data_IF_562188118975
#
_entry.id   IF_562188118975
#
_cell.length_a   1.000
_cell.length_b   1.000
_cell.length_c   1.000
_cell.angle_alpha   90.00
_cell.angle_beta   90.00
_cell.angle_gamma   90.00
#
_symmetry.space_group_name_H-M   'P 1'
#
loop_
_entity.id
_entity.type
_entity.pdbx_description
1 polymer ?
#
# COMPACT_ATOMS: atom_id res chain seq x y z
N UNK A 1 9.49 13.32 -0.15
CA UNK A 1 8.68 12.25 0.21
C UNK A 1 8.96 10.71 0.79
N UNK A 2 9.91 10.27 -0.05
CA UNK A 2 10.22 8.75 0.76
C UNK A 2 10.37 8.39 2.17
N UNK A 3 10.05 9.77 2.87
CA UNK A 3 10.43 9.65 4.41
C UNK A 3 8.85 9.67 4.81
N UNK A 4 7.84 9.65 4.42
CA UNK A 4 6.69 9.94 4.65
C UNK A 4 6.06 9.03 5.67
N UNK A 5 6.46 7.58 5.30
CA UNK A 5 5.74 6.46 6.14
C UNK A 5 7.19 5.82 7.16
N UNK A 6 8.29 6.61 7.27
CA UNK A 6 9.05 6.25 8.10
C UNK A 6 9.51 6.62 9.31
N UNK A 7 9.38 8.28 9.96
CA UNK A 7 9.52 9.07 10.96
C UNK A 7 8.28 9.74 11.10
N UNK A 8 8.18 10.07 12.64
CA UNK A 8 7.55 10.52 12.87
C UNK A 8 7.91 12.29 12.96
N UNK A 9 9.06 13.02 12.23
CA UNK A 9 10.02 13.87 11.86
C UNK A 9 9.36 14.73 11.01
N UNK A 10 8.22 13.64 10.13
CA UNK A 10 7.71 14.20 8.99
C UNK A 10 6.48 14.92 9.50
N UNK A 11 6.11 15.06 10.70
CA UNK A 11 5.34 16.60 11.40
C UNK A 11 6.11 17.93 11.56
N UNK A 12 6.98 17.92 12.02
CA UNK A 12 8.23 19.07 11.73
C UNK A 12 8.73 19.45 10.29
N UNK A 13 9.33 18.55 9.21
CA UNK A 13 9.34 18.87 7.78
C UNK A 13 7.98 19.65 7.52
N UNK A 14 7.03 18.77 7.39
CA UNK A 14 5.90 19.20 6.42
C UNK A 14 5.85 20.79 7.27
N UNK A 15 5.82 21.26 8.85
CA UNK A 15 5.45 21.90 9.28
C UNK A 15 6.20 23.55 9.01
N UNK A 16 7.63 22.90 8.92
CA UNK A 16 8.53 23.70 8.08
C UNK A 16 8.60 24.02 7.02
N UNK A 17 8.74 23.07 5.84
CA UNK A 17 8.73 23.45 4.48
C UNK A 17 7.74 23.30 3.79
N UNK A 18 6.37 23.32 4.28
CA UNK A 18 4.71 22.58 3.34
C UNK A 18 5.35 21.82 2.69
N UNK A 19 3.93 22.65 1.48
CA UNK A 19 4.11 21.82 -0.38
C UNK A 19 5.92 21.38 -0.80
N UNK A 20 6.64 22.37 -0.34
CA UNK A 20 8.40 21.94 -0.82
C UNK A 20 8.84 21.03 -0.40
N UNK A 21 8.76 20.25 0.83
CA UNK A 21 8.89 19.34 1.41
C UNK A 21 8.98 17.80 0.71
N UNK A 22 7.85 17.78 -0.40
CA UNK A 22 7.48 16.45 -0.85
C UNK A 22 9.04 16.48 -2.06
N UNK A 23 8.76 17.32 -2.88
CA UNK A 23 9.68 17.05 -4.15
C UNK A 23 11.34 17.64 -3.58
N UNK A 24 11.81 17.68 -1.94
CA UNK A 24 12.85 17.99 -1.66
C UNK A 24 14.05 16.26 -2.07
N UNK A 25 14.96 16.49 -2.35
CA UNK A 25 15.77 15.02 -2.58
C UNK A 25 16.08 14.44 -1.41
N UNK A 26 15.84 13.02 -1.48
CA UNK A 26 15.56 11.98 -0.31
C UNK A 26 16.55 12.48 0.76
N UNK A 27 18.37 12.22 0.31
CA UNK A 27 19.51 12.81 1.01
C UNK A 27 19.77 13.91 1.70
N UNK A 28 18.41 15.49 1.25
CA UNK A 28 18.76 16.34 2.07
C UNK A 28 18.13 15.88 3.60
N UNK A 29 17.76 14.86 3.72
CA UNK A 29 17.07 14.53 5.55
C UNK A 29 18.03 13.30 5.95
N UNK A 30 18.83 13.09 5.20
CA UNK A 30 20.05 11.73 5.54
C UNK A 30 21.51 11.89 6.34
N UNK A 31 21.48 13.37 6.67
CA UNK A 31 22.59 13.55 7.55
C UNK A 31 22.25 12.93 9.03
N UNK A 32 22.82 12.36 9.75
CA UNK A 32 23.24 11.95 11.07
C UNK A 32 22.32 13.43 11.82
N UNK A 33 23.09 14.80 11.73
CA UNK A 33 22.36 15.63 12.31
C UNK A 33 20.63 16.43 11.76
N UNK A 34 20.49 15.34 11.00
CA UNK A 34 18.57 15.77 10.50
C UNK A 34 17.97 14.33 11.05
N UNK A 35 18.34 13.58 11.41
CA UNK A 35 17.68 12.52 11.89
C UNK A 35 18.46 11.46 12.27
N UNK A 36 18.07 10.82 13.96
CA UNK A 36 18.13 9.46 14.66
C UNK A 36 17.60 8.44 13.95
N UNK A 37 18.71 7.57 13.23
CA UNK A 37 17.86 6.16 12.88
C UNK A 37 17.29 5.47 13.91
N UNK A 38 17.57 5.65 15.37
CA UNK A 38 17.40 4.81 16.36
C UNK A 38 16.20 5.22 17.18
N UNK A 39 16.27 6.54 17.67
CA UNK A 39 14.95 7.23 18.21
C UNK A 39 13.89 7.88 17.23
N UNK A 40 14.24 8.32 16.01
CA UNK A 40 13.23 9.04 15.41
C UNK A 40 12.42 7.95 14.11
N UNK A 41 12.75 6.70 14.32
CA UNK A 41 12.17 5.82 13.47
C UNK A 41 10.59 6.08 13.83
N UNK A 42 9.88 4.99 13.00
CA UNK A 42 8.56 4.84 13.65
C UNK A 42 8.38 3.88 15.16
N UNK A 43 7.72 5.43 15.80
CA UNK A 43 7.64 5.17 17.19
C UNK A 43 6.62 5.57 17.93
N UNK A 44 6.03 5.94 19.07
CA UNK A 44 4.69 6.18 19.82
C UNK A 44 4.45 7.40 19.06
N UNK A 45 5.00 8.71 18.60
CA UNK A 45 4.39 9.64 18.48
C UNK A 45 3.65 9.28 16.48
N UNK A 46 3.96 8.22 16.03
CA UNK A 46 3.61 7.99 14.79
C UNK A 46 1.98 8.16 14.46
N UNK A 47 1.57 7.06 16.32
CA UNK A 47 0.47 6.51 15.99
C UNK A 47 -0.49 7.00 17.76
N UNK A 48 0.38 8.16 18.41
CA UNK A 48 -0.09 8.62 19.81
C UNK A 48 -0.11 10.00 20.08
N UNK A 49 -1.14 10.82 20.43
CA UNK A 49 -1.03 11.89 20.87
C UNK A 49 0.22 12.06 22.48
N UNK A 50 0.87 12.71 22.34
CA UNK A 50 2.30 12.93 23.48
C UNK A 50 1.39 13.09 24.66
N UNK A 51 0.69 13.83 24.38
CA UNK A 51 0.05 14.98 25.45
C UNK A 51 -0.99 14.10 26.33
N UNK A 52 -2.13 13.18 25.74
CA UNK A 52 -2.91 12.27 26.15
C UNK A 52 -2.67 10.77 25.82
N UNK A 53 -1.96 9.78 24.80
CA UNK A 53 -1.98 8.87 24.41
C UNK A 53 -3.06 8.47 24.03
N UNK A 54 -3.67 9.32 23.55
CA UNK A 54 -5.27 8.93 22.61
C UNK A 54 -4.28 8.43 20.98
N UNK A 55 -5.13 7.82 20.41
CA UNK A 55 -5.13 7.42 19.26
C UNK A 55 -4.87 8.50 17.76
N UNK A 56 -3.84 9.11 17.40
CA UNK A 56 -4.22 10.47 16.26
C UNK A 56 -3.55 9.51 15.14
N UNK A 57 -3.43 10.60 13.94
CA UNK A 57 -3.01 10.38 12.55
C UNK A 57 -2.04 11.52 12.19
N UNK A 58 -0.73 10.96 11.88
CA UNK A 58 0.46 12.06 11.50
C UNK A 58 0.20 12.35 10.29
N UNK A 59 -0.23 11.29 9.58
CA UNK A 59 -0.23 10.97 8.03
C UNK A 59 -0.74 11.88 7.44
N UNK A 60 -0.24 12.94 6.43
CA UNK A 60 -0.85 13.96 5.79
C UNK A 60 -1.80 13.46 4.74
N UNK A 61 -1.36 12.34 3.90
CA UNK A 61 -2.39 11.43 2.88
C UNK A 61 -3.92 10.82 3.09
N UNK A 62 -3.27 10.28 4.61
CA UNK A 62 -4.66 9.80 5.15
C UNK A 62 -5.72 10.60 5.56
N UNK A 63 -5.08 11.97 5.92
CA UNK A 63 -5.59 13.17 6.03
C UNK A 63 -6.11 13.53 5.72
N UNK A 64 -5.75 13.51 4.01
CA UNK A 64 -6.25 14.29 3.16
C UNK A 64 -7.41 13.43 2.24
N UNK A 65 -7.18 11.67 2.38
CA UNK A 65 -8.25 11.06 1.92
C UNK A 65 -9.53 10.84 3.08
N UNK A 66 -9.32 10.99 4.50
CA UNK A 66 -10.48 11.34 4.96
C UNK A 66 -10.86 12.35 4.79
N UNK A 67 -10.59 13.44 4.43
CA UNK A 67 -11.47 15.05 4.33
C UNK A 67 -12.04 14.80 3.00
N UNK A 68 -11.78 14.00 1.81
CA UNK A 68 -12.09 13.92 0.79
C UNK A 68 -13.34 12.88 1.05
N UNK A 69 -12.81 12.00 1.20
CA UNK A 69 -14.42 10.69 1.92
C UNK A 69 -15.46 11.29 2.82
N UNK A 70 -15.34 12.66 3.17
CA UNK A 70 -16.34 13.59 3.91
C UNK A 70 -16.54 12.52 5.43
N UNK A 71 -14.76 12.21 5.62
CA UNK A 71 -14.98 11.74 7.44
C UNK A 71 -13.86 12.14 8.36
N UNK A 72 -14.48 12.35 9.64
CA UNK A 72 -13.80 13.01 10.54
C UNK A 72 -13.28 12.32 11.74
N UNK A 73 -12.13 12.07 11.74
CA UNK A 73 -11.49 11.39 12.53
C UNK A 73 -12.08 11.52 14.27
N UNK A 74 -12.56 12.35 15.23
CA UNK A 74 -13.54 12.59 15.89
C UNK A 74 -14.19 11.79 16.08
N UNK A 75 -14.93 11.51 15.12
CA UNK A 75 -16.15 10.59 15.01
C UNK A 75 -15.77 9.56 14.90
N UNK A 76 -14.69 8.53 14.34
CA UNK A 76 -14.56 7.52 13.93
C UNK A 76 -14.54 6.62 14.99
N UNK A 77 -14.77 5.35 15.29
CA UNK A 77 -14.93 4.71 16.08
C UNK A 77 -13.59 4.21 16.54
N UNK A 78 -13.40 3.80 17.99
CA UNK A 78 -12.05 3.53 18.60
C UNK A 78 -11.62 2.01 17.78
N UNK A 79 -12.58 1.31 17.31
CA UNK A 79 -12.50 0.05 16.49
C UNK A 79 -11.99 0.43 15.12
N UNK A 80 -12.38 1.14 14.48
CA UNK A 80 -11.80 1.89 13.45
C UNK A 80 -10.26 2.82 13.58
N UNK A 81 -9.83 3.38 14.23
CA UNK A 81 -9.15 3.70 14.83
C UNK A 81 -7.68 2.38 14.47
N UNK A 82 -7.83 1.36 15.39
CA UNK A 82 -6.89 0.45 15.67
C UNK A 82 -6.88 -0.09 14.10
N UNK A 83 -7.36 0.44 13.18
CA UNK A 83 -6.92 -0.43 11.62
C UNK A 83 -6.40 0.83 10.89
N UNK A 84 -7.00 2.04 11.00
CA UNK A 84 -6.28 3.33 10.53
C UNK A 84 -5.46 3.72 10.51
N UNK A 85 -4.69 4.12 12.30
CA UNK A 85 -3.05 3.99 12.45
C UNK A 85 -1.98 3.52 11.72
N UNK A 86 -2.55 1.89 11.37
CA UNK A 86 -1.76 1.00 9.97
C UNK A 86 -1.86 1.65 8.98
N UNK A 87 -3.39 2.16 7.96
CA UNK A 87 -3.23 2.34 6.91
C UNK A 87 -2.75 4.21 6.73
N UNK A 88 -1.91 4.16 7.64
CA UNK A 88 -0.99 5.24 7.69
C UNK A 88 0.40 5.23 6.42
N UNK A 89 0.26 4.07 6.58
CA UNK A 89 1.41 3.65 5.80
C UNK A 89 1.71 2.27 5.35
N UNK A 90 0.73 1.20 5.68
CA UNK A 90 0.65 0.14 4.95
C UNK A 90 -0.52 0.12 3.86
N UNK A 91 -0.44 0.94 2.68
CA UNK A 91 -1.08 1.11 1.67
C UNK A 91 -0.60 1.41 0.35
N UNK A 92 -0.82 0.95 -0.30
CA UNK A 92 -0.79 1.63 -2.18
C UNK A 92 -0.92 3.08 -2.17
N UNK A 93 0.13 3.93 -2.84
CA UNK A 93 0.58 5.45 -2.83
C UNK A 93 1.31 5.62 -3.96
N UNK A 94 1.06 7.04 -4.44
CA UNK A 94 1.50 7.09 -5.64
C UNK A 94 1.83 8.82 -5.25
N UNK A 95 3.13 9.12 -6.29
CA UNK A 95 3.79 10.45 -6.13
C UNK A 95 2.76 11.34 -7.19
N UNK A 96 2.31 12.80 -6.33
CA UNK A 96 1.66 13.35 -7.42
C UNK A 96 2.60 14.02 -8.83
N UNK A 97 2.27 14.11 -9.80
CA UNK A 97 2.80 14.63 -10.64
C UNK A 97 2.84 16.07 -10.96
N UNK A 98 3.52 16.73 -10.73
CA UNK A 98 3.55 18.47 -11.00
C UNK A 98 2.33 19.45 -11.67
N UNK A 99 2.31 18.72 -12.49
CA UNK A 99 1.08 19.22 -13.27
C UNK A 99 -0.40 19.17 -12.77
N UNK A 100 -0.47 18.42 -11.37
CA UNK A 100 -1.72 18.10 -10.65
C UNK A 100 -2.03 18.60 -9.34
N UNK A 101 -0.81 19.22 -8.93
CA UNK A 101 -0.61 19.60 -7.35
C UNK A 101 1.10 19.59 -7.21
N UNK A 102 1.03 20.08 -6.11
CA UNK A 102 2.56 19.89 -5.23
C UNK A 102 3.36 18.62 -5.81
N UNK A 103 4.49 19.04 -6.59
CA UNK A 103 5.22 18.01 -6.82
C UNK A 103 5.28 17.12 -5.62
N UNK A 104 5.62 15.43 -6.27
CA UNK A 104 5.85 14.32 -5.30
C UNK A 104 5.19 14.62 -3.92
N UNK A 105 3.90 15.09 -3.71
CA UNK A 105 2.92 14.82 -2.50
C UNK A 105 2.16 13.36 -2.90
N UNK A 106 2.46 12.94 -1.45
CA UNK A 106 1.93 11.56 -1.59
C UNK A 106 0.19 11.46 -1.86
N UNK A 107 -0.17 10.79 -2.30
CA UNK A 107 -1.62 10.27 -2.58
C UNK A 107 -2.02 8.67 -2.30
N UNK A 108 -3.19 8.52 -1.63
CA UNK A 108 -3.90 7.05 -1.89
C UNK A 108 -4.66 7.14 -3.23
N UNK A 109 -4.70 6.04 -4.05
CA UNK A 109 -5.84 5.97 -5.42
C UNK A 109 -7.15 5.57 -5.01
N UNK A 110 -7.65 5.62 -3.89
CA UNK A 110 -8.75 5.34 -3.20
C UNK A 110 -10.45 5.80 -3.95
N UNK A 111 -10.06 7.34 -4.81
CA UNK A 111 -11.55 7.72 -4.82
C UNK A 111 -12.18 7.21 -5.69
N UNK A 112 -11.99 5.72 -6.54
CA UNK A 112 -12.50 5.19 -7.50
C UNK A 112 -13.05 3.79 -6.42
N UNK A 113 -12.36 3.50 -5.25
CA UNK A 113 -12.57 1.92 -4.41
C UNK A 113 -10.96 1.67 -4.29
N UNK A 114 -11.46 0.78 -3.40
CA UNK A 114 -9.96 -0.01 -3.00
C UNK A 114 -9.60 -1.20 -3.88
N UNK A 115 -10.04 -1.61 -4.55
CA UNK A 115 -9.72 -2.88 -5.46
C UNK A 115 -8.85 -2.71 -6.57
N UNK A 116 -7.86 -3.70 -6.65
CA UNK A 116 -7.29 -3.64 -8.23
C UNK A 116 -7.94 -3.32 -9.72
N UNK A 117 -9.32 -3.28 -9.71
CA UNK A 117 -9.38 -2.78 -11.20
C UNK A 117 -9.55 -1.58 -10.62
N UNK A 118 -10.42 -0.78 -9.55
CA UNK A 118 -11.09 0.45 -9.30
C UNK A 118 -9.57 1.27 -9.21
N UNK A 119 -8.42 0.83 -8.55
CA UNK A 119 -6.89 1.74 -8.84
C UNK A 119 -6.69 1.55 -10.29
N UNK A 120 -7.10 0.93 -10.91
CA UNK A 120 -6.53 0.90 -12.38
C UNK A 120 -7.34 1.81 -13.54
N UNK A 121 -8.70 1.98 -13.23
CA UNK A 121 -9.61 2.91 -13.47
C UNK A 121 -8.94 4.17 -13.13
N UNK A 122 -8.64 4.52 -11.82
CA UNK A 122 -8.03 5.51 -10.98
C UNK A 122 -6.98 5.68 -11.86
N UNK A 123 -6.18 5.23 -12.13
CA UNK A 123 -4.63 5.09 -13.00
C UNK A 123 -4.66 6.12 -14.39
N UNK A 124 -5.71 5.53 -15.08
CA UNK A 124 -6.43 6.57 -16.09
C UNK A 124 -6.02 7.78 -16.28
N UNK A 125 -6.23 8.50 -15.29
CA UNK A 125 -6.23 10.10 -14.80
C UNK A 125 -4.81 9.97 -14.17
N UNK A 126 -4.68 11.53 -13.41
CA UNK A 126 -3.68 11.60 -12.49
C UNK A 126 -1.94 11.53 -13.11
N UNK A 127 -2.03 11.58 -14.31
CA UNK A 127 -0.56 11.59 -15.04
C UNK A 127 -0.38 13.01 -15.69
N UNK A 128 1.29 13.28 -16.05
CA UNK A 128 1.40 14.55 -16.83
C UNK A 128 0.05 14.95 -17.74
N UNK A 129 0.12 16.39 -17.97
CA UNK A 129 -1.01 16.85 -18.73
C UNK A 129 -0.66 16.50 -19.87
N UNK A 130 -1.60 16.33 -21.13
CA UNK A 130 -1.47 16.66 -22.67
C UNK A 130 -1.15 18.28 -22.73
N UNK A 131 -1.72 18.66 -24.51
CA UNK A 131 -1.15 19.23 -24.61
C UNK A 131 -2.97 20.42 -24.94
N UNK A 132 -3.86 19.77 -24.53
CA UNK A 132 -4.95 20.10 -24.00
C UNK A 132 -5.29 20.34 -22.74
N UNK A 133 -4.57 20.04 -21.57
CA UNK A 133 -4.55 20.39 -20.14
C UNK A 133 -4.99 19.27 -19.58
N UNK A 134 -5.62 18.26 -20.15
CA UNK A 134 -6.12 17.31 -19.47
C UNK A 134 -5.09 16.06 -18.73
N UNK A 135 -4.97 15.51 -17.83
CA UNK A 135 -4.53 14.43 -17.01
C UNK A 135 -4.06 13.62 -17.92
N UNK A 136 -3.51 12.58 -18.16
CA UNK A 136 -3.23 11.45 -18.68
C UNK A 136 -2.83 10.40 -17.98
N UNK A 137 -3.01 9.17 -18.47
CA UNK A 137 -2.72 8.17 -17.31
C UNK A 137 -1.49 7.86 -16.76
N UNK A 138 -1.61 8.29 -15.53
CA UNK A 138 -0.27 7.79 -14.63
C UNK A 138 0.77 6.90 -14.80
N UNK A 139 1.78 7.01 -14.63
CA UNK A 139 2.96 6.14 -14.72
C UNK A 139 3.79 6.28 -13.83
N UNK A 140 4.34 4.88 -13.21
CA UNK A 140 5.68 5.25 -12.10
C UNK A 140 6.71 5.45 -13.04
N UNK A 141 6.90 4.38 -14.37
CA UNK A 141 7.91 4.05 -14.71
C UNK A 141 7.48 3.51 -16.28
N UNK A 142 8.36 3.64 -17.45
CA UNK A 142 8.14 3.01 -18.20
C UNK A 142 9.26 1.68 -18.82
N UNK A 143 8.41 0.58 -18.49
CA UNK A 143 9.24 -0.58 -18.80
C UNK A 143 10.52 -0.80 -19.91
N UNK A 144 11.86 -1.12 -19.43
CA UNK A 144 13.33 -1.04 -20.58
C UNK A 144 12.85 -2.13 -21.59
N UNK A 145 12.45 -2.65 -21.02
CA UNK A 145 12.42 -3.88 -22.50
C UNK A 145 11.20 -3.54 -23.14
N UNK A 146 9.91 -3.52 -23.19
CA UNK A 146 8.65 -3.58 -23.75
C UNK A 146 7.94 -2.24 -24.09
N UNK A 147 8.79 -1.09 -23.64
CA UNK A 147 8.34 -0.08 -23.48
C UNK A 147 7.09 0.20 -23.19
N UNK A 148 6.06 -0.18 -22.22
CA UNK A 148 5.27 -0.02 -22.04
C UNK A 148 4.88 0.69 -20.53
N UNK A 149 4.46 1.98 -20.17
CA UNK A 149 4.00 2.38 -19.38
C UNK A 149 3.61 2.15 -17.69
N UNK A 150 3.79 2.05 -17.19
CA UNK A 150 4.20 0.84 -15.41
C UNK A 150 3.02 1.49 -14.73
N UNK A 151 2.43 0.87 -13.57
CA UNK A 151 1.97 1.35 -12.30
C UNK A 151 3.34 0.59 -11.48
N UNK A 152 3.29 0.65 -10.38
CA UNK A 152 3.82 -0.02 -9.29
C UNK A 152 2.88 -0.25 -8.07
N UNK A 153 2.69 -0.83 -7.55
CA UNK A 153 1.78 -1.34 -6.21
C UNK A 153 3.13 -2.03 -4.86
N UNK A 154 2.33 -1.16 -4.21
CA UNK A 154 2.66 -0.66 -2.54
C UNK A 154 2.23 -1.70 -1.49
N UNK A 155 2.45 -2.42 -0.89
CA UNK A 155 1.84 -2.97 0.13
C UNK A 155 0.51 -2.46 0.52
N UNK A 156 -0.52 -3.01 -0.39
CA UNK A 156 -2.03 -2.44 0.10
C UNK A 156 -2.48 -3.24 0.86
N UNK A 157 -1.88 -3.57 2.22
CA UNK A 157 -2.79 -4.09 2.95
C UNK A 157 -3.66 -4.19 3.56
N UNK A 158 -4.18 -2.79 3.81
CA UNK A 158 -5.17 -1.75 4.50
C UNK A 158 -6.34 -2.19 3.38
N UNK A 159 -6.02 -1.83 1.84
CA UNK A 159 -7.11 -2.28 0.85
C UNK A 159 -7.64 -3.54 0.96
N UNK A 160 -6.94 -4.79 0.76
CA UNK A 160 -6.81 -5.93 0.71
C UNK A 160 -7.58 -6.22 1.81
N UNK A 161 -7.43 -6.23 3.08
CA UNK A 161 -8.12 -5.88 4.49
C UNK A 161 -9.24 -5.90 4.35
N UNK A 162 -9.85 -4.91 4.27
CA UNK A 162 -10.94 -4.34 4.63
C UNK A 162 -12.21 -4.41 4.04
N UNK A 163 -12.07 -5.52 3.03
CA UNK A 163 -13.42 -6.38 2.50
C UNK A 163 -12.83 -7.74 2.48
N UNK A 164 -12.24 -8.22 3.03
CA UNK A 164 -11.53 -9.50 3.61
C UNK A 164 -12.58 -10.23 4.70
N UNK A 165 -12.57 -11.04 5.06
CA UNK A 165 -13.29 -11.94 6.18
C UNK A 165 -13.53 -11.17 6.99
N UNK A 166 -12.16 -10.81 7.78
CA UNK A 166 -10.93 -10.21 9.03
C UNK A 166 -12.44 -8.79 9.21
N UNK A 167 -11.92 -8.26 7.80
CA UNK A 167 -11.84 -6.84 7.69
C UNK A 167 -13.18 -6.46 7.88
N UNK A 168 -14.36 -7.07 6.68
CA UNK A 168 -15.58 -6.65 6.18
C UNK A 168 -16.77 -7.38 8.03
N UNK A 169 -16.06 -8.34 8.53
CA UNK A 169 -16.95 -8.27 9.88
C UNK A 169 -16.25 -7.57 11.11
N UNK A 170 -15.58 -6.77 11.08
CA UNK A 170 -15.01 -5.30 11.67
C UNK A 170 -13.63 -5.93 12.90
N UNK A 171 -13.11 -7.07 12.38
CA UNK A 171 -11.75 -6.66 13.29
C UNK A 171 -10.72 -5.93 12.81
N UNK A 172 -10.00 -5.38 13.50
CA UNK A 172 -9.11 -4.51 13.35
C UNK A 172 -7.44 -5.27 13.23
N UNK A 173 -6.76 -4.76 12.58
CA UNK A 173 -5.33 -4.89 12.48
C UNK A 173 -4.75 -5.12 13.86
N UNK A 174 -5.30 -4.28 14.94
CA UNK A 174 -4.57 -4.20 16.54
C UNK A 174 -5.37 -5.83 16.75
N UNK A 175 -6.11 -6.39 16.26
CA UNK A 175 -6.77 -7.80 17.16
C UNK A 175 -5.82 -8.42 16.82
N UNK A 176 -5.04 -8.78 15.87
CA UNK A 176 -4.25 -9.60 15.50
C UNK A 176 -2.58 -9.75 15.69
N UNK A 177 -2.02 -8.59 15.48
CA UNK A 177 -0.95 -7.66 15.45
C UNK A 177 -0.18 -6.88 16.73
N UNK A 178 -1.61 -6.91 17.32
CA UNK A 178 -1.44 -6.16 18.91
C UNK A 178 -2.05 -7.13 19.77
N UNK A 179 -2.03 -7.99 19.88
CA UNK A 179 -3.01 -8.48 21.10
C UNK A 179 -2.62 -7.93 22.02
N UNK A 180 -3.75 -8.68 23.31
CA UNK A 180 -3.23 -8.26 24.43
C UNK A 180 -2.68 -9.08 25.00
N UNK A 181 -1.35 -8.70 25.60
CA UNK A 181 -0.77 -10.00 26.38
C UNK A 181 -0.98 -9.13 27.97
N UNK A 182 -0.52 -10.09 29.27
CA UNK A 182 0.12 -9.97 30.39
C UNK A 182 1.39 -10.08 30.83
N UNK A 183 1.61 -8.97 31.31
CA UNK A 183 2.87 -8.61 31.72
C UNK A 183 3.29 -7.70 33.10
N UNK A 184 4.04 -8.03 33.72
CA UNK A 184 3.86 -7.84 35.38
C UNK A 184 2.47 -7.78 36.20
N UNK A 185 1.62 -8.64 35.48
CA UNK A 185 0.22 -8.71 36.24
C UNK A 185 -1.21 -7.53 35.80
N UNK A 186 -0.48 -6.84 34.51
CA UNK A 186 -1.38 -6.13 33.84
C UNK A 186 -1.92 -6.32 32.24
N UNK A 187 -2.75 -5.93 31.93
CA UNK A 187 -3.04 -6.31 30.40
C UNK A 187 -2.88 -5.21 29.71
N UNK A 188 -1.93 -5.45 28.42
CA UNK A 188 -1.22 -4.75 27.61
C UNK A 188 -1.92 -4.67 26.27
N UNK A 189 -1.31 -3.76 25.06
CA UNK A 189 -1.45 -4.02 24.32
C UNK A 189 -0.49 -4.19 23.81
N UNK A 190 0.37 -5.62 23.18
CA UNK A 190 1.55 -5.68 22.22
C UNK A 190 1.87 -4.81 21.68
N UNK A 191 3.33 -4.22 21.42
CA UNK A 191 3.61 -3.39 20.59
C UNK A 191 4.61 -4.11 19.74
N UNK A 192 4.54 -5.61 19.82
CA UNK A 192 5.17 -6.05 19.44
C UNK A 192 4.87 -6.90 17.34
N UNK A 193 4.87 -5.12 16.98
CA UNK A 193 4.14 -5.85 15.31
C UNK A 193 4.74 -6.61 13.98
N UNK A 194 4.21 -7.69 14.47
CA UNK A 194 5.33 -8.82 13.43
C UNK A 194 4.18 -9.89 13.02
N UNK A 195 4.96 -10.62 12.25
CA UNK A 195 3.63 -12.14 12.08
C UNK A 195 3.33 -12.64 12.99
N UNK A 196 1.84 -13.13 12.96
CA UNK A 196 1.28 -13.26 14.48
C UNK A 196 1.83 -14.98 14.25
N UNK A 197 1.94 -15.81 13.32
CA UNK A 197 2.85 -17.10 12.83
C UNK A 197 3.86 -17.28 13.77
N UNK A 198 4.70 -16.10 14.50
CA UNK A 198 5.40 -16.76 15.37
C UNK A 198 5.23 -17.31 16.60
N UNK A 199 4.04 -16.87 16.91
CA UNK A 199 3.35 -18.04 18.44
C UNK A 199 2.97 -19.00 17.88
N UNK A 200 4.04 -20.28 18.71
CA UNK A 200 3.48 -21.81 18.73
C UNK A 200 1.79 -22.06 18.91
N UNK A 201 1.45 -20.86 19.61
CA UNK A 201 0.37 -20.92 20.17
C UNK A 201 -0.49 -20.32 19.57
N UNK A 202 -0.78 -19.50 18.83
CA UNK A 202 -1.36 -18.44 18.05
C UNK A 202 -2.34 -18.01 18.79
N UNK A 203 -1.99 -17.19 20.41
CA UNK A 203 -2.51 -16.67 21.10
C UNK A 203 -3.53 -15.47 20.73
N UNK A 204 -3.04 -14.88 19.79
CA UNK A 204 -3.76 -13.20 18.78
C UNK A 204 -5.46 -13.80 18.64
N UNK A 205 -4.89 -15.27 17.92
CA UNK A 205 -6.40 -15.65 16.78
C UNK A 205 -7.25 -16.10 18.02
N UNK A 206 -6.68 -16.78 18.84
CA UNK A 206 -7.78 -17.76 20.05
C UNK A 206 -8.23 -16.98 20.79
N UNK A 207 -8.38 -15.65 21.16
CA UNK A 207 -9.47 -14.52 21.45
C UNK A 207 -10.29 -14.75 20.96
N UNK A 208 -10.67 -15.03 19.64
CA UNK A 208 -11.89 -15.06 19.02
C UNK A 208 -11.74 -16.85 18.65
N UNK A 209 -11.06 -17.52 18.64
CA UNK A 209 -10.85 -19.02 17.58
C UNK A 209 -10.49 -19.97 19.00
N UNK A 210 -11.13 -19.67 20.38
CA UNK A 210 -10.96 -20.06 21.41
C UNK A 210 -11.24 -21.88 21.57
N UNK A 211 -12.04 -22.47 20.37
CA UNK A 211 -12.21 -23.69 20.08
C UNK A 211 -11.32 -24.69 19.19
N UNK A 212 -10.17 -23.85 18.69
CA UNK A 212 -9.54 -24.29 17.87
C UNK A 212 -8.25 -24.60 18.07
N UNK A 213 -7.57 -25.27 17.98
CA UNK A 213 -5.88 -25.61 18.22
C UNK A 213 -4.99 -24.38 17.36
N UNK A 214 -3.61 -24.56 17.93
CA UNK A 214 -2.93 -23.30 17.04
C UNK A 214 -2.73 -24.26 15.60
N UNK A 215 -1.91 -25.52 15.89
CA UNK A 215 -1.81 -26.19 14.60
C UNK A 215 -3.34 -26.34 13.60
N UNK A 216 -4.44 -26.14 13.37
CA UNK A 216 -5.71 -26.11 13.13
C UNK A 216 -5.76 -24.77 11.96
N UNK A 217 -5.22 -23.34 13.29
CA UNK A 217 -5.18 -21.75 12.66
C UNK A 217 -4.01 -22.10 11.62
N UNK A 218 -3.05 -22.50 12.03
CA UNK A 218 -1.69 -22.29 11.36
C UNK A 218 -1.82 -23.13 10.26
N UNK A 219 -2.81 -24.15 9.75
CA UNK A 219 -3.29 -25.42 8.70
C UNK A 219 -4.12 -24.14 7.59
N UNK A 220 -5.25 -23.46 8.13
CA UNK A 220 -5.83 -22.84 7.38
C UNK A 220 -5.20 -21.40 6.86
N UNK A 221 -4.30 -20.59 7.60
CA UNK A 221 -3.29 -19.48 7.19
C UNK A 221 -2.85 -20.38 6.09
N UNK A 222 -1.80 -21.77 5.91
CA UNK A 222 -0.94 -21.72 4.81
C UNK A 222 -1.95 -22.45 3.64
N UNK A 223 -2.78 -22.98 4.18
CA UNK A 223 -3.93 -23.15 3.09
C UNK A 223 -3.91 -21.91 1.76
N UNK A 224 -4.06 -21.08 2.45
CA UNK A 224 -4.41 -19.76 1.24
C UNK A 224 -3.19 -19.26 0.98
N UNK A 225 -2.04 -19.22 1.85
CA UNK A 225 -0.75 -18.64 1.34
C UNK A 225 -0.02 -19.55 0.30
N UNK A 226 -0.06 -20.91 0.65
CA UNK A 226 0.18 -22.01 -0.22
C UNK A 226 -0.22 -21.83 -2.03
N UNK A 227 -1.52 -21.60 -2.06
CA UNK A 227 -2.06 -21.64 -3.20
C UNK A 227 -2.06 -20.26 -3.61
N UNK A 228 -1.77 -18.83 -3.08
CA UNK A 228 -1.57 -17.22 -3.28
C UNK A 228 -0.40 -17.40 -4.37
N UNK A 229 0.68 -18.07 -3.39
CA UNK A 229 1.98 -17.84 -3.77
C UNK A 229 2.16 -18.90 -5.24
N UNK A 230 1.69 -20.60 -5.50
CA UNK A 230 1.48 -20.87 -6.50
C UNK A 230 1.04 -20.07 -7.64
N UNK A 231 0.01 -19.59 -7.17
CA UNK A 231 -0.39 -18.96 -8.32
C UNK A 231 0.14 -17.74 -9.06
N UNK A 232 0.60 -16.72 -7.92
CA UNK A 232 1.65 -15.53 -7.90
C UNK A 232 3.22 -15.86 -8.96
N UNK A 233 3.22 -16.84 -8.53
CA UNK A 233 4.55 -17.33 -9.45
C UNK A 233 4.40 -17.19 -11.00
N UNK A 234 3.47 -18.05 -11.19
CA UNK A 234 2.51 -18.13 -12.27
C UNK A 234 2.06 -17.28 -13.14
N UNK A 235 1.85 -16.37 -12.26
CA UNK A 235 0.97 -14.81 -13.09
C UNK A 235 2.50 -14.09 -13.79
N UNK A 236 3.28 -13.68 -12.57
CA UNK A 236 4.49 -13.37 -12.60
C UNK A 236 5.22 -14.04 -14.01
N UNK A 237 5.17 -15.54 -13.83
CA UNK A 237 6.09 -15.51 -15.24
C UNK A 237 5.27 -15.17 -16.39
N UNK A 238 3.99 -15.14 -16.39
CA UNK A 238 2.91 -14.83 -17.49
C UNK A 238 3.42 -13.90 -17.71
N UNK A 239 3.46 -12.78 -16.97
CA UNK A 239 4.08 -11.10 -17.07
C UNK A 239 5.10 -10.76 -18.02
N UNK A 240 6.12 -11.87 -17.39
CA UNK A 240 6.81 -12.04 -17.94
C UNK A 240 7.04 -11.83 -19.54
N UNK A 241 6.11 -12.86 -20.01
CA UNK A 241 5.86 -13.78 -20.84
C UNK A 241 5.20 -12.75 -22.02
N UNK A 242 4.24 -11.64 -21.57
CA UNK A 242 3.81 -10.89 -21.73
C UNK A 242 5.17 -9.49 -22.28
N UNK A 243 5.35 -9.28 -21.37
CA UNK A 243 6.44 -8.25 -21.43
C UNK A 243 7.38 -8.28 -22.87
N UNK A 244 7.81 -9.83 -23.06
CA UNK A 244 8.32 -10.33 -23.94
C UNK A 244 7.46 -10.09 -25.77
N UNK A 245 6.92 -10.74 -25.48
CA UNK A 245 5.94 -10.56 -26.52
C UNK A 245 5.63 -8.92 -27.37
N UNK A 246 5.78 -8.02 -26.29
CA UNK A 246 5.21 -6.99 -26.61
C UNK A 246 6.65 -6.02 -27.19
N UNK A 247 7.83 -6.47 -26.60
CA UNK A 247 9.25 -6.24 -26.55
C UNK A 247 9.48 -6.93 -28.23
N UNK A 248 9.11 -8.23 -28.66
CA UNK A 248 9.38 -9.06 -30.03
C UNK A 248 8.45 -7.96 -30.98
N UNK A 249 7.55 -7.76 -30.68
CA UNK A 249 6.36 -7.34 -31.87
C UNK A 249 6.74 -6.24 -31.86
N UNK A 250 7.77 -4.99 -30.97
CA UNK A 250 8.35 -3.39 -31.54
C UNK A 250 8.88 -3.95 -32.38
N UNK A 251 9.77 -4.94 -32.12
CA UNK A 251 11.40 -5.14 -33.06
C UNK A 251 10.76 -5.76 -34.37
N UNK A 252 9.76 -6.39 -34.77
CA UNK A 252 8.97 -7.12 -35.79
C UNK A 252 9.24 -5.95 -36.86
N UNK A 253 10.11 -6.90 -37.84
CA UNK A 253 10.75 -5.98 -39.21
C UNK A 253 9.91 -6.54 -40.59
N UNK A 254 9.04 -7.77 -40.28
CA UNK A 254 8.21 -8.44 -41.03
C UNK A 254 6.91 -7.62 -41.25
N UNK A 255 6.18 -8.03 -42.33
CA UNK A 255 4.45 -8.39 -42.82
C UNK A 255 3.84 -8.02 -41.03
N UNK A 256 3.47 -6.63 -40.87
CA UNK A 256 2.42 -6.34 -39.89
C UNK A 256 1.04 -6.42 -40.03
N UNK A 257 -0.27 -7.04 -39.39
CA UNK A 257 -1.55 -6.99 -39.51
C UNK A 257 -1.81 -5.40 -39.51
N UNK A 258 -2.89 -5.27 -40.62
CA UNK A 258 -3.49 -3.89 -40.89
C UNK A 258 -3.53 -3.03 -40.22
N UNK A 259 -3.67 -3.35 -39.10
CA UNK A 259 -4.82 -2.52 -37.68
C UNK A 259 -3.58 -2.84 -36.64
N UNK A 260 -2.37 -3.35 -36.75
CA UNK A 260 -1.25 -3.51 -35.73
C UNK A 260 -0.85 -2.45 -34.59
N UNK A 261 -1.32 -0.93 -34.76
CA UNK A 261 -1.00 0.02 -33.86
C UNK A 261 -2.46 0.15 -33.06
N UNK A 262 -3.51 -0.40 -33.43
CA UNK A 262 -4.46 -0.74 -32.14
C UNK A 262 -4.25 -1.41 -31.37
N UNK A 263 -3.83 -2.98 -32.45
CA UNK A 263 -3.69 -4.10 -31.03
C UNK A 263 -2.33 -4.11 -30.50
N UNK A 264 -1.41 -2.99 -30.62
CA UNK A 264 -0.08 -2.90 -29.68
C UNK A 264 -0.08 -2.06 -28.72
N UNK A 265 -1.73 -0.93 -28.62
CA UNK A 265 -1.70 -0.02 -27.78
C UNK A 265 -2.73 -0.92 -26.66
N UNK A 266 -3.31 -1.91 -27.15
CA UNK A 266 -4.60 -2.39 -26.46
C UNK A 266 -3.43 -3.85 -26.18
N UNK A 267 -2.35 -4.67 -26.22
CA UNK A 267 -1.51 -5.13 -25.87
C UNK A 267 -0.61 -4.48 -24.71
N UNK A 268 -0.44 -3.27 -24.91
CA UNK A 268 0.21 -2.75 -23.82
C UNK A 268 -0.05 -2.22 -22.79
N UNK A 269 -1.87 -1.71 -23.23
CA UNK A 269 -2.32 -1.15 -21.79
C UNK A 269 -2.66 -3.18 -21.12
N UNK A 270 -2.66 -4.40 -21.77
CA UNK A 270 -3.08 -5.46 -21.17
C UNK A 270 -1.82 -5.77 -20.11
N UNK A 271 -0.31 -5.22 -20.63
CA UNK A 271 0.58 -6.03 -19.80
C UNK A 271 0.39 -4.92 -18.71
N UNK A 272 0.29 -3.36 -18.42
CA UNK A 272 0.14 -2.87 -17.76
C UNK A 272 -0.97 -2.99 -16.78
N UNK A 273 -2.36 -3.27 -16.96
CA UNK A 273 -3.26 -3.77 -15.98
C UNK A 273 -2.65 -5.34 -15.37
N UNK A 274 -2.52 -6.45 -16.19
CA UNK A 274 -2.10 -7.74 -15.36
C UNK A 274 -0.74 -7.11 -14.77
N UNK A 275 0.13 -6.53 -14.67
CA UNK A 275 1.25 -6.37 -14.30
C UNK A 275 0.50 -5.70 -12.70
N UNK A 276 0.01 -4.41 -12.67
CA UNK A 276 -0.88 -4.35 -11.73
C UNK A 276 -1.42 -4.95 -10.66
N UNK A 277 -2.22 -5.99 -11.41
CA UNK A 277 -3.26 -6.99 -10.75
C UNK A 277 -2.35 -7.71 -10.06
N UNK A 278 -1.60 -8.72 -10.30
CA UNK A 278 -0.30 -9.69 -9.92
C UNK A 278 0.40 -8.91 -8.95
N UNK A 279 0.82 -7.56 -9.31
CA UNK A 279 1.96 -6.89 -8.02
C UNK A 279 0.80 -6.14 -6.92
N UNK A 280 -0.31 -5.64 -6.91
CA UNK A 280 -1.02 -5.69 -5.84
C UNK A 280 -1.25 -7.28 -4.62
N UNK A 281 -1.60 -8.27 -5.15
CA UNK A 281 -1.20 -9.31 -4.21
C UNK A 281 0.49 -9.24 -4.08
N UNK A 282 1.30 -9.77 -4.56
CA UNK A 282 2.67 -9.53 -4.14
C UNK A 282 3.26 -8.81 -3.62
N UNK A 283 2.87 -7.62 -3.71
CA UNK A 283 3.25 -6.12 -2.65
C UNK A 283 2.66 -6.20 -0.95
N UNK A 284 1.25 -6.86 -1.33
CA UNK A 284 1.33 -7.46 0.00
C UNK A 284 1.29 -8.20 0.90
N UNK A 285 1.72 -8.43 2.04
CA UNK A 285 2.47 -8.92 3.23
C UNK A 285 1.79 -10.14 3.18
N UNK A 286 0.45 -10.17 3.58
CA UNK A 286 -0.08 -11.73 3.80
C UNK A 286 -0.02 -12.76 3.45
N UNK A 287 0.46 -12.65 1.99
CA UNK A 287 -0.16 -13.54 1.11
C UNK A 287 -0.75 -14.04 0.61
N UNK A 288 -2.21 -13.37 0.94
CA UNK A 288 -3.72 -13.26 0.84
C UNK A 288 -4.44 -14.10 1.84
N UNK A 289 -3.94 -13.72 3.19
CA UNK A 289 -4.50 -14.46 4.13
C UNK A 289 -5.38 -13.29 4.39
N UNK A 290 -5.17 -12.28 4.82
CA UNK A 290 -5.70 -10.86 4.79
C UNK A 290 -6.75 -11.42 4.17
#
# INVERSE_FOLDING_TARGET
TCWNCKTPKMMEWVGKYGDKFWSMDVNEFRGKDKISAHEESISCATCHDPGTMELRLYSEPLKDWLKRSGRDWQNISRNEKRMLVCAQCHVEYYFTHKDNGPAAKPVFPWDNGMNPEDMYQYYKGHGAKGADGKPGPFADWVHAASKVPMIKMQHPDYETFQDGPHGAAGVACADCHMQYVREDGKKISSHWMTSPMKDPEMRACRQCHADKTADYLRGRVLYTQKKTYEQLLKAQEISVKAHEAVRLANAYDGHRAPNYEVLMTEARDMVRKGQLFWDYVSAENSVGFH
#
